data_IF_154732631635
#
_entry.id   IF_154732631635
#
_cell.length_a   1.000
_cell.length_b   1.000
_cell.length_c   1.000
_cell.angle_alpha   90.00
_cell.angle_beta   90.00
_cell.angle_gamma   90.00
#
_symmetry.space_group_name_H-M   'P 1'
#
loop_
_entity.id
_entity.type
_entity.pdbx_description
1 polymer ?
#
# COMPACT_ATOMS: atom_id res chain seq x y z
N UNK A 1 -23.82 25.89 -17.23
CA UNK A 1 -24.81 25.67 -16.44
C UNK A 1 -25.14 24.67 -15.96
N UNK A 2 -25.07 23.92 -15.36
CA UNK A 2 -26.25 22.94 -15.16
C UNK A 2 -27.44 23.19 -14.56
N UNK A 3 -28.50 22.90 -15.36
CA UNK A 3 -29.82 22.74 -14.35
C UNK A 3 -30.47 21.87 -13.46
N UNK A 4 -31.67 23.02 -13.03
CA UNK A 4 -32.20 22.28 -11.41
C UNK A 4 -32.40 21.01 -11.96
N UNK A 5 -33.43 20.33 -13.21
CA UNK A 5 -33.54 19.22 -13.46
C UNK A 5 -32.30 18.46 -14.02
N UNK A 6 -31.14 19.04 -14.29
CA UNK A 6 -29.72 18.19 -14.31
C UNK A 6 -29.39 17.48 -13.03
N UNK A 7 -29.42 18.64 -11.93
CA UNK A 7 -29.16 18.26 -10.38
C UNK A 7 -29.70 17.14 -10.15
N UNK A 8 -31.32 17.15 -10.40
CA UNK A 8 -32.04 15.87 -9.97
C UNK A 8 -31.79 14.53 -10.49
N UNK A 9 -31.41 14.61 -12.05
CA UNK A 9 -31.31 13.74 -12.21
C UNK A 9 -29.81 13.08 -12.18
N UNK A 10 -28.73 14.05 -11.88
CA UNK A 10 -27.37 13.06 -11.53
C UNK A 10 -27.76 12.90 -9.66
N UNK A 11 -28.70 12.89 -9.10
CA UNK A 11 -28.82 12.20 -7.03
C UNK A 11 -29.88 11.13 -7.94
N UNK A 12 -30.56 11.08 -8.81
CA UNK A 12 -31.36 9.90 -8.92
C UNK A 12 -30.43 8.67 -9.49
N UNK A 13 -29.47 9.15 -10.64
CA UNK A 13 -28.09 8.19 -11.01
C UNK A 13 -27.48 7.81 -9.93
N UNK A 14 -26.98 8.80 -9.39
CA UNK A 14 -26.03 8.50 -7.92
C UNK A 14 -26.68 7.12 -7.23
N UNK A 15 -28.03 7.52 -6.83
CA UNK A 15 -28.65 6.69 -6.04
C UNK A 15 -28.94 5.00 -6.55
N UNK A 16 -29.44 5.38 -7.89
CA UNK A 16 -29.18 3.24 -8.52
C UNK A 16 -28.30 3.10 -8.52
N UNK A 17 -26.29 4.33 -8.98
CA UNK A 17 -25.21 3.19 -8.95
C UNK A 17 -24.88 2.76 -7.20
N UNK A 18 -25.83 3.14 -6.11
CA UNK A 18 -25.36 3.54 -4.73
C UNK A 18 -26.33 2.52 -4.40
N UNK A 19 -27.23 1.35 -5.51
CA UNK A 19 -28.08 0.16 -4.54
C UNK A 19 -27.20 -1.29 -4.52
N UNK A 20 -26.13 -1.27 -5.65
CA UNK A 20 -25.50 -2.44 -5.63
C UNK A 20 -24.17 -2.25 -4.63
N UNK A 21 -23.87 -1.23 -4.22
CA UNK A 21 -22.56 -1.28 -3.22
C UNK A 21 -23.92 -1.18 -1.25
N UNK A 22 -24.70 -0.61 -1.12
CA UNK A 22 -25.65 -0.84 -0.01
C UNK A 22 -26.46 -2.28 0.07
N UNK A 23 -26.62 -3.16 -0.98
CA UNK A 23 -26.73 -4.27 -0.70
C UNK A 23 -25.60 -5.31 -0.65
N UNK A 24 -24.40 -5.18 -1.19
CA UNK A 24 -23.43 -5.70 -0.87
C UNK A 24 -23.14 -5.88 0.69
N UNK A 25 -23.02 -4.12 0.73
CA UNK A 25 -22.51 -3.84 2.93
C UNK A 25 -23.92 -4.85 3.49
N UNK A 26 -24.90 -5.05 3.08
CA UNK A 26 -25.97 -5.14 3.86
C UNK A 26 -25.58 -6.53 4.28
N UNK A 27 -25.20 -7.60 3.12
CA UNK A 27 -24.66 -8.69 3.16
C UNK A 27 -23.36 -8.67 4.59
N UNK A 28 -22.55 -7.81 4.08
CA UNK A 28 -21.65 -7.81 5.08
C UNK A 28 -21.71 -7.92 6.83
N UNK A 29 -22.91 -7.13 7.01
CA UNK A 29 -23.56 -6.33 8.31
C UNK A 29 -23.97 -7.83 8.94
N UNK A 30 -24.29 -8.91 7.91
CA UNK A 30 -25.12 -10.34 8.51
C UNK A 30 -23.96 -10.60 8.82
N UNK A 31 -22.82 -11.07 7.90
CA UNK A 31 -21.53 -12.09 7.98
C UNK A 31 -20.67 -11.45 9.41
N UNK A 32 -20.51 -10.17 9.49
CA UNK A 32 -20.18 -9.53 10.69
C UNK A 32 -21.32 -9.46 11.92
N UNK A 33 -22.19 -9.65 11.78
CA UNK A 33 -23.20 -10.28 13.19
C UNK A 33 -22.73 -11.59 13.13
N UNK A 34 -22.85 -12.70 12.33
CA UNK A 34 -22.29 -14.13 12.44
C UNK A 34 -21.14 -14.02 13.13
N UNK A 35 -20.17 -13.71 12.56
CA UNK A 35 -18.29 -13.65 12.80
C UNK A 35 -18.34 -13.14 13.98
N UNK A 36 -19.23 -11.92 14.69
CA UNK A 36 -19.09 -11.11 16.05
C UNK A 36 -19.65 -12.91 17.00
N UNK A 37 -20.50 -13.45 16.76
CA UNK A 37 -21.31 -14.12 17.74
C UNK A 37 -20.36 -15.33 17.66
N UNK A 38 -19.73 -15.87 16.61
CA UNK A 38 -19.20 -16.55 16.77
C UNK A 38 -17.87 -16.47 17.47
N UNK A 39 -17.03 -15.25 18.10
CA UNK A 39 -15.87 -15.42 18.35
C UNK A 39 -14.85 -15.53 17.30
N UNK A 40 -15.23 -15.55 15.95
CA UNK A 40 -13.66 -15.76 14.79
C UNK A 40 -14.25 -14.62 14.54
N UNK A 41 -14.36 -13.54 14.89
CA UNK A 41 -13.73 -11.67 14.57
C UNK A 41 -12.84 -11.74 15.02
N UNK A 42 -12.81 -12.00 16.89
CA UNK A 42 -11.46 -11.96 17.78
C UNK A 42 -10.27 -12.12 17.12
N UNK A 43 -10.49 -13.25 16.56
CA UNK A 43 -9.32 -14.33 16.41
C UNK A 43 -7.86 -13.26 15.24
N UNK A 44 -8.12 -12.55 14.76
CA UNK A 44 -7.42 -11.99 13.43
C UNK A 44 -6.73 -10.69 14.36
N UNK A 45 -7.31 -10.24 15.62
CA UNK A 45 -7.22 -9.07 16.92
C UNK A 45 -6.12 -9.86 17.22
N UNK A 46 -6.43 -11.41 18.12
CA UNK A 46 -5.45 -11.55 19.20
C UNK A 46 -4.30 -12.21 18.80
N UNK A 47 -4.35 -12.46 17.62
CA UNK A 47 -2.50 -12.70 16.60
C UNK A 47 -1.81 -11.38 16.47
N UNK A 48 -2.92 -10.73 16.07
CA UNK A 48 -2.11 -9.33 15.33
C UNK A 48 -1.43 -8.22 16.53
N UNK A 49 -2.08 -8.57 17.96
CA UNK A 49 -1.84 -7.18 19.32
C UNK A 49 -0.78 -8.03 19.70
N UNK A 50 -0.58 -9.14 20.45
CA UNK A 50 0.72 -9.48 20.61
C UNK A 50 2.27 -9.13 19.54
N UNK A 51 1.76 -9.66 18.22
CA UNK A 51 2.83 -9.39 16.85
C UNK A 51 3.28 -8.17 16.95
N UNK A 52 2.20 -6.65 16.97
CA UNK A 52 2.15 -6.03 16.87
C UNK A 52 3.36 -4.78 18.26
N UNK A 53 3.01 -5.29 19.19
CA UNK A 53 4.06 -5.09 20.23
C UNK A 53 5.70 -5.35 20.15
N UNK A 54 5.39 -6.89 19.51
CA UNK A 54 7.07 -7.26 19.35
C UNK A 54 7.46 -6.85 18.36
N UNK A 55 6.89 -6.60 16.84
CA UNK A 55 7.57 -6.52 15.74
C UNK A 55 5.90 -5.88 14.70
N UNK A 56 6.08 -4.49 14.95
CA UNK A 56 4.81 -3.68 14.20
C UNK A 56 4.88 -3.87 12.48
N UNK A 57 5.94 -4.36 11.96
CA UNK A 57 6.23 -4.92 10.62
C UNK A 57 5.87 -5.87 10.31
N UNK A 58 5.96 -7.21 11.34
CA UNK A 58 5.47 -7.96 11.06
C UNK A 58 3.84 -8.51 11.36
N UNK A 59 3.36 -7.54 11.95
CA UNK A 59 1.73 -7.59 12.23
C UNK A 59 1.12 -6.72 10.87
N UNK A 60 1.95 -5.58 10.70
CA UNK A 60 1.17 -4.58 9.60
C UNK A 60 1.47 -5.97 7.72
N UNK A 61 2.33 -6.44 8.27
CA UNK A 61 2.38 -7.87 7.14
C UNK A 61 0.85 -8.65 6.94
N UNK A 62 0.68 -9.71 8.25
CA UNK A 62 -0.46 -9.92 8.43
C UNK A 62 -1.12 -9.28 8.45
N UNK A 63 -1.54 -8.16 8.77
CA UNK A 63 -3.01 -6.95 8.51
C UNK A 63 -2.69 -7.21 6.59
N UNK A 64 -1.82 -6.61 6.12
CA UNK A 64 -1.89 -7.05 4.55
C UNK A 64 -2.39 -8.07 4.09
N UNK A 65 -1.65 -9.29 4.39
CA UNK A 65 -2.18 -10.47 3.95
C UNK A 65 -3.77 -10.57 4.06
N UNK A 66 -4.00 -10.44 5.34
CA UNK A 66 -5.85 -10.82 5.78
C UNK A 66 -6.88 -9.49 5.01
N UNK A 67 -6.20 -8.71 4.43
CA UNK A 67 -6.74 -7.02 4.17
C UNK A 67 -7.09 -7.67 2.61
N UNK A 68 -5.54 -8.38 2.10
CA UNK A 68 -5.83 -8.85 0.22
C UNK A 68 -7.12 -10.00 0.64
N UNK A 69 -6.99 -10.84 1.16
CA UNK A 69 -7.37 -12.33 1.33
C UNK A 69 -9.27 -11.88 0.78
N UNK A 70 -9.21 -10.59 2.36
CA UNK A 70 -10.77 -10.50 2.07
C UNK A 70 -11.21 -9.77 1.05
N UNK A 71 -10.40 -8.57 0.24
CA UNK A 71 -10.55 -8.05 0.00
C UNK A 71 -10.82 -8.67 -1.64
N UNK A 72 -10.55 -9.89 -2.23
CA UNK A 72 -10.57 -10.86 -3.07
C UNK A 72 -12.32 -10.85 -3.29
N UNK A 73 -12.82 -10.38 -4.19
CA UNK A 73 -14.20 -11.08 -5.13
C UNK A 73 -15.36 -9.87 -3.77
N UNK A 74 -15.13 -9.03 -3.12
CA UNK A 74 -15.56 -7.75 -2.59
C UNK A 74 -15.61 -6.40 -2.91
N UNK A 75 -16.40 -5.55 -3.26
CA UNK A 75 -16.01 -3.92 -3.46
C UNK A 75 -15.14 -3.58 -2.44
N UNK A 76 -14.40 -2.22 -2.76
CA UNK A 76 -13.42 -2.26 -1.95
C UNK A 76 -13.83 -1.06 -0.95
N UNK A 77 -15.01 -0.81 -0.73
CA UNK A 77 -15.59 -0.07 0.30
C UNK A 77 -15.83 -1.41 1.35
N UNK A 78 -16.88 -2.28 0.47
CA UNK A 78 -16.99 -3.18 2.16
C UNK A 78 -15.99 -4.08 2.24
N UNK A 79 -14.75 -4.43 1.14
CA UNK A 79 -13.88 -5.08 2.27
C UNK A 79 -12.86 -4.33 3.28
N UNK A 80 -12.70 -2.95 3.44
CA UNK A 80 -12.85 -1.74 4.37
C UNK A 80 -13.59 -2.07 5.55
N UNK A 81 -15.03 -1.75 5.34
CA UNK A 81 -15.88 -1.59 6.32
C UNK A 81 -15.68 -3.07 6.86
N UNK A 82 -16.05 -3.82 5.97
CA UNK A 82 -16.04 -5.51 7.17
C UNK A 82 -14.03 -5.62 7.80
N UNK A 83 -13.06 -5.22 7.52
CA UNK A 83 -11.72 -5.31 8.16
C UNK A 83 -12.06 -4.29 9.29
N UNK A 84 -12.55 -2.76 8.67
CA UNK A 84 -12.27 -2.03 10.27
C UNK A 84 -12.78 -2.52 10.97
N UNK A 85 -14.27 -3.38 10.94
CA UNK A 85 -15.15 -3.62 12.25
C UNK A 85 -14.18 -4.82 13.07
N UNK A 86 -13.51 -6.00 11.75
CA UNK A 86 -12.57 -6.91 12.67
C UNK A 86 -11.45 -6.44 13.81
N UNK A 87 -10.76 -4.98 12.86
CA UNK A 87 -10.11 -4.95 13.51
C UNK A 87 -9.90 -3.77 14.70
N UNK A 88 -11.41 -2.84 14.60
CA UNK A 88 -11.37 -1.89 15.81
C UNK A 88 -11.58 -1.82 16.83
N UNK A 89 -11.81 -3.24 17.40
CA UNK A 89 -11.75 -3.60 19.21
C UNK A 89 -9.99 -3.45 19.58
N UNK A 90 -9.47 -3.85 18.45
CA UNK A 90 -7.46 -3.50 19.22
C UNK A 90 -7.21 -2.33 18.33
N UNK A 91 -7.70 -1.60 17.27
CA UNK A 91 -6.97 -0.86 16.89
C UNK A 91 -6.48 0.62 17.67
N UNK A 92 -6.84 0.95 19.11
CA UNK A 92 -6.51 2.01 19.84
C UNK A 92 -4.88 0.95 20.48
N UNK A 93 -4.81 -0.43 20.97
CA UNK A 93 -3.57 -0.94 21.15
C UNK A 93 -2.74 -1.17 20.35
N UNK A 94 -2.69 -0.90 19.25
CA UNK A 94 -1.44 -1.05 18.07
C UNK A 94 -1.02 0.54 18.46
N UNK A 95 -0.66 1.13 19.08
CA UNK A 95 -0.14 2.44 19.04
C UNK A 95 0.09 3.05 17.61
N UNK A 96 -0.70 3.27 16.75
CA UNK A 96 -0.45 3.57 15.66
C UNK A 96 -1.97 4.73 15.70
N UNK A 97 -1.93 5.92 14.51
CA UNK A 97 -2.51 6.69 14.78
C UNK A 97 -4.07 6.17 13.91
N UNK A 98 -4.72 6.02 14.23
CA UNK A 98 -6.01 5.42 14.05
C UNK A 98 -6.53 5.31 11.95
N UNK A 99 -6.48 6.69 12.11
CA UNK A 99 -6.58 6.83 10.44
C UNK A 99 -5.71 6.61 9.24
N UNK A 100 -4.27 6.33 9.76
CA UNK A 100 -3.18 6.05 9.46
C UNK A 100 -3.81 4.29 8.61
N UNK A 101 -3.81 3.65 10.07
CA UNK A 101 -4.38 2.08 9.91
C UNK A 101 -5.66 1.54 8.84
N UNK A 102 -6.72 3.00 9.27
CA UNK A 102 -7.63 2.72 8.30
C UNK A 102 -7.21 2.94 6.70
N UNK A 103 -6.78 3.77 6.59
CA UNK A 103 -6.12 4.21 5.46
C UNK A 103 -5.18 2.67 4.50
N UNK A 104 -4.57 1.92 5.47
CA UNK A 104 -3.91 1.02 5.08
C UNK A 104 -4.55 0.09 4.83
N UNK A 105 -5.84 -0.81 5.54
CA UNK A 105 -6.84 -1.04 5.27
C UNK A 105 -7.57 -0.85 3.93
N UNK A 106 -7.81 -0.17 3.84
CA UNK A 106 -8.63 0.42 2.30
C UNK A 106 -7.67 0.45 1.46
N UNK A 107 -6.06 0.78 1.38
CA UNK A 107 -5.17 0.83 0.41
C UNK A 107 -4.99 -1.07 0.10
N UNK A 108 -4.59 -1.51 1.06
CA UNK A 108 -4.21 -2.85 0.39
C UNK A 108 -5.90 -3.75 -0.02
N UNK A 109 -6.82 -3.56 0.34
CA UNK A 109 -8.34 -3.39 -0.20
C UNK A 109 -8.43 -3.79 -1.72
N UNK A 110 -7.89 -2.20 -1.80
CA UNK A 110 -7.85 -1.77 -3.74
C UNK A 110 -6.11 -2.77 -4.59
N UNK A 111 -5.71 -2.79 -3.29
CA UNK A 111 -4.18 -3.39 -4.06
C UNK A 111 -4.55 -5.20 -4.18
N UNK A 112 -5.83 -5.70 -3.79
CA UNK A 112 -5.87 -6.76 -3.93
C UNK A 112 -6.73 -7.14 -5.14
N UNK A 113 -7.11 -6.29 -6.06
CA UNK A 113 -7.73 -6.16 -7.74
C UNK A 113 -6.59 -6.23 -8.58
N UNK A 114 -5.39 -6.20 -7.86
CA UNK A 114 -4.00 -6.33 -8.49
C UNK A 114 -3.30 -7.26 -8.31
N UNK A 115 -3.71 -7.67 -7.37
CA UNK A 115 -2.83 -9.55 -7.20
C UNK A 115 -3.70 -10.40 -7.65
N UNK A 116 -2.92 -11.20 -8.80
CA UNK A 116 -3.17 -12.56 -9.11
C UNK A 116 -3.42 -13.30 -8.09
N UNK A 117 -4.77 -14.25 -8.07
CA UNK A 117 -5.49 -14.18 -8.85
C UNK A 117 -7.38 -13.51 -9.32
N UNK A 118 -6.98 -12.64 -8.86
CA UNK A 118 -8.00 -11.58 -9.38
C UNK A 118 -8.10 -10.29 -10.30
N UNK A 119 -6.71 -9.80 -10.18
CA UNK A 119 -6.06 -8.79 -11.13
C UNK A 119 -6.73 -8.70 -12.48
N UNK A 120 -8.35 -7.69 -11.95
CA UNK A 120 -9.60 -8.09 -13.55
C UNK A 120 -9.01 -6.75 -14.39
N UNK A 121 -8.40 -5.82 -13.67
CA UNK A 121 -7.54 -4.67 -14.85
C UNK A 121 -6.94 -5.34 -15.85
N UNK A 122 -5.82 -6.27 -15.36
CA UNK A 122 -4.91 -7.03 -16.33
C UNK A 122 -5.95 -8.13 -17.32
N UNK A 123 -6.87 -8.70 -16.98
CA UNK A 123 -7.70 -9.26 -17.65
C UNK A 123 -8.37 -8.80 -18.51
N UNK A 124 -8.84 -7.88 -18.41
CA UNK A 124 -9.37 -7.29 -19.74
C UNK A 124 -8.10 -6.45 -20.93
N UNK A 125 -7.23 -6.09 -20.12
CA UNK A 125 -5.79 -5.62 -21.27
C UNK A 125 -5.32 -6.68 -21.63
N UNK A 126 -5.31 -8.25 -21.01
CA UNK A 126 -4.67 -9.22 -21.38
C UNK A 126 -5.72 -9.81 -22.89
N UNK A 127 -7.03 -9.55 -22.53
CA UNK A 127 -7.67 -10.05 -23.59
C UNK A 127 -8.06 -9.02 -24.77
N UNK A 128 -7.58 -7.68 -24.53
CA UNK A 128 -7.43 -6.75 -26.20
C UNK A 128 -6.21 -6.85 -26.61
N UNK A 129 -5.37 -6.99 -25.38
CA UNK A 129 -4.07 -7.30 -26.08
C UNK A 129 -3.35 -8.94 -26.63
N UNK A 130 -4.71 -9.53 -26.79
CA UNK A 130 -4.55 -11.08 -26.83
C UNK A 130 -3.59 -11.77 -26.03
N UNK A 131 -3.11 -11.56 -25.17
CA UNK A 131 -2.00 -12.17 -24.46
C UNK A 131 -2.71 -13.50 -23.54
N UNK A 132 -2.02 -14.03 -22.73
CA UNK A 132 -2.08 -14.87 -21.29
C UNK A 132 -2.07 -14.50 -20.39
N UNK A 133 -3.99 -14.62 -20.13
CA UNK A 133 -4.27 -13.76 -18.82
C UNK A 133 -2.98 -13.71 -17.43
N UNK A 134 -2.94 -15.08 -16.97
CA UNK A 134 -1.86 -15.07 -16.08
C UNK A 134 -0.97 -14.51 -16.33
N UNK A 135 0.06 -14.48 -17.26
CA UNK A 135 1.39 -13.88 -17.54
C UNK A 135 0.98 -12.00 -17.83
N UNK A 136 0.09 -11.99 -18.16
CA UNK A 136 0.37 -10.27 -18.13
C UNK A 136 -0.25 -9.30 -16.91
N UNK A 137 -1.42 -10.80 -15.96
CA UNK A 137 -1.46 -10.69 -14.55
C UNK A 137 0.33 -10.22 -13.45
N UNK A 138 0.70 -11.32 -13.54
CA UNK A 138 2.31 -11.42 -13.10
C UNK A 138 3.13 -9.79 -13.12
N UNK A 139 2.57 -9.51 -14.09
CA UNK A 139 3.92 -8.41 -14.80
C UNK A 139 3.16 -7.73 -14.48
N UNK A 140 1.75 -7.15 -14.81
CA UNK A 140 1.06 -6.30 -13.87
C UNK A 140 1.30 -5.74 -12.46
N UNK A 141 1.22 -7.20 -12.21
CA UNK A 141 1.50 -7.40 -9.96
C UNK A 141 2.80 -6.84 -9.60
N UNK A 142 3.94 -7.07 -10.84
CA UNK A 142 5.49 -7.08 -10.86
C UNK A 142 5.66 -5.27 -10.28
N UNK A 143 4.97 -4.59 -10.89
CA UNK A 143 5.36 -3.50 -11.37
C UNK A 143 4.30 -2.76 -10.33
N UNK A 144 3.31 -2.94 -9.62
CA UNK A 144 2.50 -2.71 -8.76
C UNK A 144 2.75 -2.74 -7.62
N UNK A 145 4.23 -3.84 -6.87
CA UNK A 145 5.15 -3.88 -5.77
C UNK A 145 5.53 -2.67 -5.57
N UNK A 146 5.45 -1.58 -6.34
CA UNK A 146 6.39 -0.43 -5.50
C UNK A 146 5.29 -0.07 -4.71
N UNK A 147 3.55 0.28 -4.97
CA UNK A 147 2.75 0.58 -5.05
C UNK A 147 2.16 -0.12 -3.11
N UNK A 148 2.87 -1.27 -2.89
CA UNK A 148 2.82 -2.27 -1.56
C UNK A 148 3.94 -1.43 -0.57
N UNK A 149 4.77 -0.71 -0.88
CA UNK A 149 5.98 -0.15 0.13
C UNK A 149 4.64 1.02 0.67
N UNK A 150 4.09 1.68 0.07
CA UNK A 150 3.41 3.15 0.25
C UNK A 150 2.51 2.43 1.82
N UNK A 151 1.75 2.07 1.86
CA UNK A 151 0.78 1.83 2.85
C UNK A 151 1.94 2.07 3.95
N UNK A 152 3.23 1.03 4.48
CA UNK A 152 3.99 0.95 5.18
C UNK A 152 4.29 2.11 5.95
N UNK A 153 4.72 3.08 4.32
CA UNK A 153 5.42 4.26 4.82
C UNK A 153 4.88 5.29 5.53
N UNK A 154 3.78 5.34 5.25
CA UNK A 154 2.26 6.27 5.71
C UNK A 154 2.02 5.74 6.96
N UNK A 155 1.71 4.18 7.78
CA UNK A 155 1.73 3.80 8.70
C UNK A 155 2.19 4.20 10.00
N UNK A 156 3.61 4.13 9.45
CA UNK A 156 4.90 4.17 10.28
C UNK A 156 5.32 5.69 10.38
N UNK A 157 5.12 5.84 9.31
CA UNK A 157 4.95 7.88 9.21
C UNK A 157 4.02 8.51 8.87
N UNK A 158 2.98 8.79 9.84
CA UNK A 158 1.75 9.35 9.32
C UNK A 158 2.15 11.24 9.64
N UNK A 159 3.50 11.54 9.24
CA UNK A 159 3.56 12.50 8.77
C UNK A 159 3.02 13.24 7.48
N UNK A 160 3.17 11.71 6.84
CA UNK A 160 3.05 11.61 5.15
C UNK A 160 1.50 12.10 5.29
N UNK A 161 0.76 12.05 5.81
CA UNK A 161 -0.87 12.16 6.06
C UNK A 161 -1.20 13.90 6.69
N UNK A 162 -0.06 14.29 6.79
CA UNK A 162 -0.34 15.36 8.29
C UNK A 162 -0.80 15.25 9.26
N UNK A 163 -0.51 14.11 9.58
CA UNK A 163 -0.84 13.84 11.16
C UNK A 163 0.07 13.60 11.75
N UNK A 164 -0.10 13.67 13.31
CA UNK A 164 1.58 13.61 14.51
C UNK A 164 1.29 12.13 15.22
N UNK A 165 1.85 11.46 15.21
CA UNK A 165 1.68 10.96 16.66
C UNK A 165 1.98 10.84 17.82
N UNK A 166 2.10 12.16 18.46
CA UNK A 166 2.14 12.96 19.40
C UNK A 166 0.95 13.96 19.63
N UNK A 167 -0.32 13.84 18.83
CA UNK A 167 -0.60 14.86 19.30
C UNK A 167 -0.71 16.68 18.76
N UNK A 168 0.65 16.71 18.38
CA UNK A 168 1.01 18.08 18.35
C UNK A 168 1.17 18.71 16.97
N UNK A 169 1.15 20.09 17.05
CA UNK A 169 1.28 20.48 14.94
C UNK A 169 1.94 19.86 14.63
N UNK A 170 1.82 19.37 13.54
CA UNK A 170 2.76 18.54 12.22
C UNK A 170 3.31 20.20 11.57
N UNK A 171 5.11 20.31 11.64
CA UNK A 171 5.51 20.87 11.33
C UNK A 171 5.87 21.14 9.68
N UNK A 172 5.22 21.61 8.77
CA UNK A 172 5.70 21.63 7.10
C UNK A 172 6.81 21.15 7.06
N UNK A 173 7.84 22.09 7.42
CA UNK A 173 9.24 21.29 7.50
C UNK A 173 9.03 19.80 7.17
N UNK A 174 8.94 19.26 8.11
CA UNK A 174 9.19 17.66 8.73
C UNK A 174 8.10 17.24 7.80
N UNK A 175 6.95 17.71 6.89
CA UNK A 175 6.59 17.15 6.31
C UNK A 175 7.25 17.06 4.53
N UNK A 176 7.51 18.12 4.12
CA UNK A 176 8.54 18.09 3.11
C UNK A 176 9.44 17.31 3.41
N UNK A 177 10.60 17.26 4.30
CA UNK A 177 11.68 16.16 4.57
C UNK A 177 11.42 14.85 4.31
N UNK A 178 9.91 14.44 5.00
CA UNK A 178 9.69 12.97 5.11
C UNK A 178 9.02 12.47 3.25
N UNK A 179 8.78 13.52 2.57
CA UNK A 179 8.11 13.67 1.77
C UNK A 179 9.20 13.11 0.31
N UNK A 180 10.29 14.03 0.84
CA UNK A 180 11.67 14.19 -0.44
C UNK A 180 12.25 12.36 0.54
N UNK A 181 12.49 12.26 1.62
CA UNK A 181 13.41 10.90 1.64
C UNK A 181 12.27 9.73 1.27
N UNK A 182 10.62 9.89 1.05
CA UNK A 182 10.02 9.06 1.01
C UNK A 182 10.08 8.88 -1.02
N UNK A 183 10.62 9.99 -1.31
CA UNK A 183 10.39 9.84 -3.48
C UNK A 183 12.01 9.26 -3.24
N UNK A 184 12.97 9.73 -2.71
CA UNK A 184 14.46 9.40 -2.83
C UNK A 184 13.93 7.81 -2.44
N UNK A 185 13.27 7.27 -1.87
CA UNK A 185 13.35 6.01 -1.70
C UNK A 185 12.48 4.88 -2.74
N UNK A 186 11.29 5.41 -3.20
CA UNK A 186 10.65 4.98 -4.24
C UNK A 186 11.03 5.06 -5.88
N UNK A 187 11.69 5.72 -6.25
CA UNK A 187 12.68 5.32 -7.01
C UNK A 187 13.52 4.53 -7.39
N UNK A 188 14.24 4.44 -6.43
CA UNK A 188 14.96 3.14 -6.32
C UNK A 188 14.88 1.97 -6.45
N UNK A 189 13.50 1.83 -5.67
CA UNK A 189 12.76 0.60 -5.12
C UNK A 189 11.84 0.63 -7.10
N UNK A 190 11.87 1.15 -7.92
CA UNK A 190 11.04 1.17 -8.82
C UNK A 190 11.81 0.67 -9.66
N UNK A 191 12.74 1.31 -10.18
CA UNK A 191 13.96 0.82 -10.70
C UNK A 191 14.61 -0.65 -10.41
N UNK A 192 14.76 -1.10 -9.30
CA UNK A 192 15.11 -2.61 -8.69
C UNK A 192 14.01 -3.51 -9.05
N UNK A 193 12.52 -3.02 -9.26
CA UNK A 193 11.37 -3.83 -9.68
C UNK A 193 11.63 -3.53 -11.08
N UNK A 194 12.03 -2.64 -11.84
CA UNK A 194 11.29 -2.73 -12.98
C UNK A 194 12.56 -2.87 -14.11
N UNK A 195 14.06 -3.12 -13.24
CA UNK A 195 15.80 -3.54 -13.93
C UNK A 195 16.18 -2.02 -14.18
N UNK A 196 15.82 -1.86 -14.28
CA UNK A 196 16.00 -0.33 -15.38
C UNK A 196 16.05 1.66 -14.73
N UNK A 197 17.17 2.25 -14.61
CA UNK A 197 17.17 3.36 -13.67
C UNK A 197 17.69 4.18 -15.02
N UNK A 198 19.01 4.31 -15.38
CA UNK A 198 19.44 4.73 -16.56
C UNK A 198 19.95 3.92 -17.57
N UNK A 199 20.42 2.82 -16.69
CA UNK A 199 21.31 1.80 -18.16
C UNK A 199 20.48 0.78 -17.29
N UNK A 200 20.75 -0.73 -18.01
CA UNK A 200 20.02 -1.94 -17.12
C UNK A 200 21.37 -2.54 -15.79
N UNK A 201 20.40 -2.32 -15.08
CA UNK A 201 20.91 -3.20 -13.78
C UNK A 201 20.90 -4.47 -13.79
N UNK A 202 22.37 -4.60 -13.38
CA UNK A 202 22.47 -6.20 -12.85
C UNK A 202 21.60 -6.92 -11.56
N UNK A 203 21.95 -8.21 -11.63
CA UNK A 203 20.46 -8.70 -10.52
C UNK A 203 21.44 -8.31 -9.07
N UNK A 204 22.14 -8.42 -9.12
CA UNK A 204 22.84 -7.88 -7.78
C UNK A 204 22.44 -6.24 -7.34
N UNK A 205 22.61 -5.50 -8.01
CA UNK A 205 22.44 -4.32 -7.63
C UNK A 205 20.98 -4.08 -7.49
N UNK A 206 20.13 -4.68 -8.24
CA UNK A 206 18.46 -5.08 -8.38
C UNK A 206 18.28 -5.31 -6.48
N UNK A 207 18.52 -6.46 -6.43
CA UNK A 207 18.29 -6.76 -5.15
C UNK A 207 18.84 -6.08 -4.24
N UNK A 208 20.02 -5.36 -3.85
CA UNK A 208 20.37 -4.03 -3.01
C UNK A 208 19.87 -2.76 -2.96
N UNK A 209 19.84 -2.40 -4.14
CA UNK A 209 18.29 -1.37 -4.14
C UNK A 209 17.15 -1.49 -3.81
N UNK A 210 16.47 -2.71 -4.16
CA UNK A 210 15.61 -3.15 -3.30
C UNK A 210 15.56 -2.96 -1.89
N UNK A 211 16.66 -3.92 -1.29
CA UNK A 211 17.00 -3.70 -0.03
C UNK A 211 17.21 -2.51 0.98
N UNK A 212 17.97 -2.02 0.59
CA UNK A 212 18.27 -0.29 0.60
C UNK A 212 16.86 0.54 0.71
N UNK A 213 16.24 0.32 -0.20
CA UNK A 213 15.04 1.58 -0.28
C UNK A 213 13.81 0.90 0.74
N UNK A 214 13.69 -0.59 1.01
CA UNK A 214 12.62 -0.78 1.84
C UNK A 214 13.28 -0.49 3.43
N UNK A 215 14.42 -0.85 3.08
CA UNK A 215 15.15 -0.38 5.02
C UNK A 215 14.68 1.21 5.50
N UNK A 216 15.05 2.15 4.14
CA UNK A 216 14.98 3.30 4.44
C UNK A 216 12.93 3.97 4.79
N UNK A 217 12.14 3.03 3.74
CA UNK A 217 10.64 3.27 4.03
C UNK A 217 9.99 2.52 5.42
N UNK A 218 10.68 1.30 5.64
CA UNK A 218 10.53 0.98 7.03
C UNK A 218 11.05 0.96 8.07
N UNK A 219 12.44 1.60 8.24
CA UNK A 219 12.67 2.30 9.43
C UNK A 219 11.83 3.37 10.15
N UNK A 220 12.41 3.80 11.26
CA UNK A 220 11.29 5.10 12.51
C UNK A 220 12.83 5.53 12.35
N UNK A 221 12.60 7.07 13.10
CA UNK A 221 13.78 7.91 13.07
C UNK A 221 14.33 7.79 14.63
N UNK A 222 14.59 6.62 15.33
CA UNK A 222 15.64 6.39 16.12
C UNK A 222 17.33 5.59 16.14
N UNK A 223 18.05 6.41 16.69
CA UNK A 223 19.23 5.91 17.19
C UNK A 223 20.13 5.14 16.13
N UNK A 224 20.30 4.16 16.18
CA UNK A 224 20.53 3.26 15.16
C UNK A 224 20.20 3.04 13.88
N UNK A 225 19.08 3.29 13.65
CA UNK A 225 18.46 3.15 12.36
C UNK A 225 17.96 4.65 11.44
N UNK A 226 18.92 5.62 12.38
CA UNK A 226 19.43 6.68 11.43
C UNK A 226 20.51 6.25 10.39
N UNK A 227 21.39 5.98 11.58
CA UNK A 227 23.40 5.32 10.52
C UNK A 227 22.82 4.16 9.24
N UNK A 228 21.58 3.58 9.87
CA UNK A 228 21.58 2.91 8.52
C UNK A 228 20.66 3.10 7.56
N UNK A 229 20.30 4.09 7.85
CA UNK A 229 19.11 4.89 6.74
C UNK A 229 19.89 6.35 5.77
N UNK A 230 21.53 6.62 6.51
CA UNK A 230 22.13 7.16 5.99
C UNK A 230 23.13 6.78 5.34
N UNK A 231 23.62 5.45 5.85
CA UNK A 231 24.50 4.42 4.35
C UNK A 231 23.03 3.90 3.70
N UNK A 232 22.58 3.48 3.78
CA UNK A 232 21.81 3.42 2.65
C UNK A 232 21.31 4.18 1.34
N UNK A 233 20.95 5.05 2.09
CA UNK A 233 21.17 6.53 1.25
C UNK A 233 22.48 6.78 0.58
N UNK A 234 23.99 6.60 1.06
CA UNK A 234 24.78 6.85 0.44
C UNK A 234 25.13 5.55 -0.81
N UNK A 235 24.67 4.74 -0.24
CA UNK A 235 25.04 3.42 -1.04
C UNK A 235 24.05 3.41 -2.23
N UNK A 236 22.72 4.04 -1.98
CA UNK A 236 22.15 4.24 -3.51
C UNK A 236 22.13 5.31 -4.07
N UNK A 237 22.61 6.65 -3.49
CA UNK A 237 23.65 7.28 -4.46
C UNK A 237 24.76 6.80 -5.31
N UNK A 238 25.47 6.34 -4.90
CA UNK A 238 26.68 5.56 -5.31
C UNK A 238 26.47 4.67 -6.32
N UNK A 239 25.45 3.66 -6.55
CA UNK A 239 24.81 2.83 -7.41
C UNK A 239 24.57 3.79 -8.12
N UNK A 240 23.44 4.47 -8.18
CA UNK A 240 23.08 5.67 -9.40
C UNK A 240 23.97 6.10 -9.68
N UNK A 241 24.99 6.77 -9.16
CA UNK A 241 26.02 7.57 -9.87
C UNK A 241 26.59 6.65 -10.83
N UNK A 242 27.23 5.61 -10.29
CA UNK A 242 27.94 4.81 -11.39
C UNK A 242 27.00 4.26 -12.81
N UNK A 243 25.87 3.71 -12.44
CA UNK A 243 24.86 3.69 -13.56
C UNK A 243 24.42 4.60 -14.31
N UNK A 244 24.15 5.90 -13.82
CA UNK A 244 24.63 7.17 -14.52
C UNK A 244 25.72 7.30 -15.51
N UNK A 245 27.24 7.26 -15.10
CA UNK A 245 28.01 7.37 -15.70
C UNK A 245 28.60 6.47 -16.93
N UNK A 246 27.63 5.37 -16.41
CA UNK A 246 27.92 3.96 -17.49
C UNK A 246 27.02 4.23 -18.80
N UNK A 247 25.97 5.28 -18.50
CA UNK A 247 25.13 5.42 -20.05
C UNK A 247 26.03 6.21 -20.55
N UNK A 248 27.12 6.76 -20.40
CA UNK A 248 27.96 7.41 -21.74
C UNK A 248 28.96 6.57 -22.38
N UNK A 249 29.19 4.87 -21.54
CA UNK A 249 29.83 4.35 -22.49
C UNK A 249 29.05 3.29 -23.28
N UNK A 250 27.25 3.41 -23.18
CA UNK A 250 26.80 2.24 -24.21
C UNK A 250 26.60 2.97 -25.74
N UNK A 251 27.24 2.95 -26.75
CA UNK A 251 26.90 3.31 -27.95
C UNK A 251 25.40 3.47 -28.10
N UNK A 252 24.50 4.16 -28.89
CA UNK A 252 23.38 4.47 -29.10
C UNK A 252 22.78 3.52 -30.37
N UNK A 253 22.96 2.35 -30.30
CA UNK A 253 22.40 1.90 -31.55
C UNK A 253 20.95 1.96 -31.86
#
# INVERSE_FOLDING_TARGET
RISFNGVLNAMEKAAESGVSLIAAASCVGLILGVVTLTGIGTKLPSILLPLAQHNLILALFLLMISTIILGMGLPSSVCYLLMASLIGPVLSDLNLVPLSVHLFIFYFGMMSMVTPPVALAAYTAAAIAQTGIMKTGFVAFRFALVGFALPYTFTIHPELLFMSSNQGKVSLLLVIFKVLVTIFAIVPLAAAISGYWFTTLKFWQRLVLLILALIILLTQFDGIQYWLRSVSFVIIAIIGFYNWRSKSFSPSY
#
